data_IF_715377998874
#
_entry.id   IF_715377998874
#
_cell.length_a   1.000
_cell.length_b   1.000
_cell.length_c   1.000
_cell.angle_alpha   90.00
_cell.angle_beta   90.00
_cell.angle_gamma   90.00
#
_symmetry.space_group_name_H-M   'P 1'
#
loop_
_entity.id
_entity.type
_entity.pdbx_description
1 polymer ?
#
# COMPACT_ATOMS: atom_id res chain seq x y z
N UNK A 1 -1.79 -14.17 25.47
CA UNK A 1 -1.50 -13.17 25.75
C UNK A 1 -0.41 -12.05 24.98
N UNK A 2 -1.07 -12.12 23.33
CA UNK A 2 -0.29 -10.46 23.11
C UNK A 2 -0.98 -9.93 23.22
N UNK A 3 -0.16 -8.88 23.44
CA UNK A 3 -0.84 -7.18 23.43
C UNK A 3 -0.94 -6.51 22.56
N UNK A 4 -2.02 -6.43 22.09
CA UNK A 4 -1.73 -5.09 20.89
C UNK A 4 -1.04 -3.86 20.66
N UNK A 5 0.18 -3.85 20.02
CA UNK A 5 0.87 -2.97 19.72
C UNK A 5 0.09 -1.87 19.16
N UNK A 6 -0.41 -1.01 19.81
CA UNK A 6 -0.62 0.36 19.38
C UNK A 6 0.43 0.87 18.15
N UNK A 7 -0.12 1.54 17.31
CA UNK A 7 0.87 1.72 15.88
C UNK A 7 1.36 3.61 16.70
N UNK A 8 2.61 3.16 16.57
CA UNK A 8 3.09 4.58 17.02
C UNK A 8 3.08 5.22 15.59
N UNK A 9 2.57 6.17 16.08
CA UNK A 9 2.35 7.54 14.89
C UNK A 9 3.69 8.33 14.76
N UNK A 10 5.14 7.90 13.79
CA UNK A 10 5.82 8.58 13.87
C UNK A 10 5.81 9.98 13.87
N UNK A 11 6.34 10.90 15.10
CA UNK A 11 6.43 12.44 14.94
C UNK A 11 6.73 13.41 13.78
N UNK A 12 7.34 12.67 13.17
CA UNK A 12 7.62 13.34 11.82
C UNK A 12 7.15 12.67 10.47
N UNK A 13 5.81 12.71 10.13
CA UNK A 13 5.58 11.79 9.16
C UNK A 13 5.51 12.87 7.78
N UNK A 14 6.29 12.41 6.78
CA UNK A 14 6.93 13.05 5.26
C UNK A 14 5.66 12.64 4.50
N UNK A 15 5.56 14.50 4.02
CA UNK A 15 4.49 14.37 3.14
C UNK A 15 4.33 13.78 1.54
N UNK A 16 3.58 12.81 2.09
CA UNK A 16 3.30 11.57 0.68
C UNK A 16 2.58 11.60 -0.17
N UNK A 17 3.20 11.61 -1.14
CA UNK A 17 1.96 12.04 -2.89
C UNK A 17 1.41 10.48 -3.32
N UNK A 18 -0.23 10.24 -3.57
CA UNK A 18 0.11 8.96 -4.55
C UNK A 18 0.61 8.29 -5.38
N UNK A 19 1.65 9.12 -6.20
CA UNK A 19 2.81 8.58 -6.89
C UNK A 19 3.72 8.27 -6.28
N UNK A 20 3.90 9.00 -4.88
CA UNK A 20 5.04 7.40 -4.07
C UNK A 20 4.95 6.19 -3.84
N UNK A 21 3.57 6.29 -3.89
CA UNK A 21 3.62 4.60 -3.84
C UNK A 21 2.72 3.86 -5.06
N UNK A 22 3.34 4.05 -6.24
CA UNK A 22 3.35 4.12 -7.74
C UNK A 22 4.44 3.65 -8.16
N UNK A 23 4.92 2.20 -8.73
CA UNK A 23 5.75 1.69 -9.48
C UNK A 23 5.75 1.88 -11.17
N UNK A 24 6.83 1.94 -11.12
CA UNK A 24 6.77 1.31 -13.10
C UNK A 24 6.16 0.00 -13.38
N UNK A 25 5.99 -0.76 -12.51
CA UNK A 25 5.84 -2.04 -13.66
C UNK A 25 4.07 -2.27 -13.69
N UNK A 26 3.98 -2.56 -14.92
CA UNK A 26 2.19 -2.42 -15.61
C UNK A 26 1.77 -3.77 -14.81
N UNK A 27 0.52 -3.34 -14.99
CA UNK A 27 -0.64 -4.09 -13.97
C UNK A 27 -1.20 -4.92 -14.77
N UNK A 28 -0.69 -6.53 -14.53
CA UNK A 28 -1.29 -7.56 -15.07
C UNK A 28 -2.69 -8.01 -14.95
N UNK A 29 -3.15 -7.52 -14.54
CA UNK A 29 -4.71 -7.48 -14.21
C UNK A 29 -5.59 -7.42 -15.12
N UNK A 30 -6.65 -8.51 -15.88
CA UNK A 30 -7.78 -7.96 -16.56
C UNK A 30 -8.37 -6.50 -16.74
N UNK A 31 -8.39 -6.03 -18.22
CA UNK A 31 -9.01 -4.87 -18.01
C UNK A 31 -10.60 -4.95 -17.14
N UNK A 32 -11.01 -4.03 -16.60
CA UNK A 32 -12.16 -3.76 -15.66
C UNK A 32 -11.88 -4.46 -14.57
N UNK A 33 -10.82 -5.26 -14.00
CA UNK A 33 -10.64 -6.01 -12.54
C UNK A 33 -10.88 -5.26 -11.45
N UNK A 34 -11.47 -5.67 -10.54
CA UNK A 34 -11.68 -4.72 -9.23
C UNK A 34 -10.41 -4.19 -8.52
N UNK A 35 -9.37 -5.31 -8.51
CA UNK A 35 -8.20 -4.80 -7.75
C UNK A 35 -7.44 -3.56 -8.42
N UNK A 36 -8.07 -2.92 -9.27
CA UNK A 36 -7.20 -1.82 -9.79
C UNK A 36 -8.08 -0.33 -9.09
N UNK A 37 -9.08 -0.45 -8.70
CA UNK A 37 -9.47 0.29 -7.68
C UNK A 37 -9.04 0.31 -6.29
N UNK A 38 -9.36 -0.99 -6.00
CA UNK A 38 -8.72 -1.15 -4.49
C UNK A 38 -6.85 -0.80 -4.34
N UNK A 39 -6.30 -0.88 -5.47
CA UNK A 39 -4.94 -0.34 -5.22
C UNK A 39 -4.75 1.46 -5.18
N UNK A 40 -5.45 1.65 -6.25
CA UNK A 40 -5.70 3.32 -6.44
C UNK A 40 -6.25 3.77 -5.04
N UNK A 41 -7.08 3.28 -3.88
CA UNK A 41 -7.58 3.26 -2.75
C UNK A 41 -6.48 3.42 -1.66
N UNK A 42 -5.66 2.04 -1.97
CA UNK A 42 -4.63 2.21 -1.10
C UNK A 42 -3.39 2.68 -0.93
N UNK A 43 -2.93 3.38 -2.57
CA UNK A 43 -1.79 4.11 -2.56
C UNK A 43 -2.27 5.54 -2.01
N UNK A 44 -4.07 6.44 -1.79
CA UNK A 44 -4.16 7.51 -1.28
C UNK A 44 -4.32 6.87 0.19
N UNK A 45 -4.81 5.76 0.53
CA UNK A 45 -4.48 6.13 1.92
C UNK A 45 -3.42 5.90 2.88
N UNK A 46 -2.26 5.10 2.11
CA UNK A 46 -0.78 5.37 2.48
C UNK A 46 -0.52 6.54 2.49
N UNK A 47 -0.70 7.36 1.31
CA UNK A 47 -0.19 8.75 1.43
C UNK A 47 -0.75 9.84 2.69
N UNK A 48 -1.87 9.21 3.14
CA UNK A 48 -2.80 10.03 4.18
C UNK A 48 -2.18 9.67 5.37
N UNK A 49 -1.91 7.90 5.63
CA UNK A 49 -1.18 7.82 6.85
C UNK A 49 -0.13 8.27 7.47
N UNK A 50 1.27 8.89 6.20
CA UNK A 50 1.89 9.88 6.48
C UNK A 50 3.19 8.67 7.11
N UNK A 51 3.06 7.27 7.54
CA UNK A 51 3.81 6.67 7.93
C UNK A 51 5.04 6.42 7.11
N UNK A 52 6.49 6.49 7.26
CA UNK A 52 7.69 6.62 6.86
C UNK A 52 7.91 4.96 5.80
N UNK A 53 7.72 4.89 4.51
CA UNK A 53 8.09 3.99 3.55
C UNK A 53 9.12 2.42 4.55
N UNK A 54 9.75 2.92 4.95
CA UNK A 54 10.26 1.57 5.45
C UNK A 54 10.20 1.03 6.86
N UNK A 55 8.84 1.09 7.07
CA UNK A 55 7.47 0.75 8.74
C UNK A 55 6.37 0.25 7.59
N UNK A 56 6.22 0.40 6.29
CA UNK A 56 5.13 -0.31 6.10
C UNK A 56 5.99 -1.74 5.33
N UNK A 57 4.35 -2.51 5.85
CA UNK A 57 5.10 -3.68 5.03
C UNK A 57 3.94 -4.66 4.25
N UNK A 58 3.82 -4.86 2.80
CA UNK A 58 2.21 -5.24 2.25
C UNK A 58 2.72 -6.87 2.00
N UNK A 59 1.58 -7.35 2.61
CA UNK A 59 2.27 -8.78 2.60
C UNK A 59 0.71 -9.39 1.87
N UNK A 60 1.22 -10.14 0.64
CA UNK A 60 -0.13 -11.19 0.36
C UNK A 60 0.07 -11.98 0.03
N UNK A 61 -1.24 -13.25 -0.35
CA UNK A 61 -1.52 -14.45 -0.33
C UNK A 61 -0.80 -15.14 -1.87
N UNK A 62 -1.58 -16.09 -2.52
CA UNK A 62 -1.66 -16.67 -3.69
C UNK A 62 -2.77 -16.04 -4.73
N UNK A 63 -2.59 -15.44 -5.33
CA UNK A 63 -3.85 -14.81 -6.98
C UNK A 63 -3.60 -13.87 -7.41
N UNK A 64 -4.15 -13.79 -8.15
CA UNK A 64 -4.20 -12.05 -9.02
C UNK A 64 -4.00 -10.98 -8.16
N UNK A 65 -5.17 -10.82 -6.51
CA UNK A 65 -4.76 -9.50 -5.93
C UNK A 65 -3.33 -9.65 -5.58
N UNK A 66 -2.72 -11.22 -5.30
CA UNK A 66 -1.56 -10.99 -4.57
C UNK A 66 -0.23 -10.22 -5.59
N UNK A 67 -0.67 -9.99 -6.49
CA UNK A 67 0.51 -9.04 -7.11
C UNK A 67 0.40 -7.64 -6.29
N UNK A 68 -0.33 -7.45 -5.77
CA UNK A 68 -0.46 -6.13 -5.10
C UNK A 68 0.36 -5.33 -4.32
N UNK A 69 1.41 -6.37 -3.53
CA UNK A 69 2.80 -5.61 -3.41
C UNK A 69 3.66 -4.75 -4.45
N UNK A 70 3.52 -5.67 -5.59
CA UNK A 70 4.77 -5.28 -6.68
C UNK A 70 3.90 -3.88 -7.32
N UNK A 71 3.05 -4.11 -7.25
CA UNK A 71 2.24 -2.31 -7.63
C UNK A 71 2.12 -1.29 -6.46
N UNK A 72 3.14 -1.30 -5.55
CA UNK A 72 2.80 -0.30 -4.00
C UNK A 72 4.50 0.41 -4.10
#
# INVERSE_FOLDING_TARGET
MVAPTTPQTPASAPKYTKADFQTDQEVRWCPGCGDYAILNAAQQVFAQLGFPKHKMVMISGIGCSSRFPYYV
#
